data_IF_136053734596
#
_entry.id   IF_136053734596
#
_cell.length_a   1.000
_cell.length_b   1.000
_cell.length_c   1.000
_cell.angle_alpha   90.00
_cell.angle_beta   90.00
_cell.angle_gamma   90.00
#
_symmetry.space_group_name_H-M   'P 1'
#
loop_
_entity.id
_entity.type
_entity.pdbx_description
1 polymer ?
#
# COMPACT_ATOMS: atom_id res chain seq x y z
N UNK A 1 -11.59 16.12 3.61
CA UNK A 1 -11.15 14.61 3.52
C UNK A 1 -10.56 14.01 5.08
N UNK A 2 -10.79 13.12 5.51
CA UNK A 2 -9.64 12.52 6.77
C UNK A 2 -8.92 11.70 6.39
N UNK A 3 -7.81 11.76 7.19
CA UNK A 3 -6.98 10.71 6.56
C UNK A 3 -6.76 9.45 8.09
N UNK A 4 -6.10 9.00 7.33
CA UNK A 4 -5.92 7.64 8.61
C UNK A 4 -4.18 7.34 8.65
N UNK A 5 -4.18 7.00 9.55
CA UNK A 5 -2.25 6.53 9.99
C UNK A 5 -2.36 4.77 9.77
N UNK A 6 -0.95 4.33 9.71
CA UNK A 6 -0.43 2.72 9.84
C UNK A 6 -1.29 2.49 10.50
N UNK A 7 -1.42 2.59 12.22
CA UNK A 7 -2.10 1.73 13.02
C UNK A 7 -3.73 1.49 13.10
N UNK A 8 -4.07 2.86 12.35
CA UNK A 8 -5.52 2.26 11.99
C UNK A 8 -5.51 1.78 11.33
N UNK A 9 -5.22 1.75 10.04
CA UNK A 9 -5.30 0.49 8.58
C UNK A 9 -5.08 -0.89 9.29
N UNK A 10 -3.89 -0.79 9.71
CA UNK A 10 -3.82 -2.41 10.28
C UNK A 10 -4.75 -2.70 11.33
N UNK A 11 -5.59 -2.16 12.15
CA UNK A 11 -6.24 -2.56 12.80
C UNK A 11 -8.05 -2.79 12.17
N UNK A 12 -7.66 -1.53 10.68
CA UNK A 12 -8.93 -2.32 10.20
C UNK A 12 -8.58 -3.29 8.91
N UNK A 13 -7.62 -3.33 8.62
CA UNK A 13 -7.39 -4.89 8.28
C UNK A 13 -7.30 -6.16 8.91
N UNK A 14 -6.43 -6.17 9.93
CA UNK A 14 -6.38 -7.35 11.03
C UNK A 14 -7.05 -7.41 12.20
N UNK A 15 -8.16 -8.08 12.39
CA UNK A 15 -8.97 -8.36 13.53
C UNK A 15 -8.44 -8.96 14.96
N UNK A 16 -7.43 -8.62 15.39
CA UNK A 16 -6.52 -9.36 16.77
C UNK A 16 -6.20 -8.94 17.92
N UNK A 17 -7.35 -7.01 17.50
CA UNK A 17 -8.17 -6.46 18.78
C UNK A 17 -9.26 -5.99 18.58
N UNK A 18 -10.35 -6.77 18.85
CA UNK A 18 -11.46 -6.41 18.56
C UNK A 18 -11.75 -5.27 18.96
N UNK A 19 -11.69 -4.52 19.91
CA UNK A 19 -12.18 -3.27 20.03
C UNK A 19 -11.39 -2.28 19.53
N UNK A 20 -10.21 -2.22 18.98
CA UNK A 20 -9.78 -1.38 17.86
C UNK A 20 -10.03 -1.47 16.27
N UNK A 21 -10.78 -2.71 16.08
CA UNK A 21 -10.85 -2.79 14.62
C UNK A 21 -12.61 -2.17 14.95
N UNK A 22 -13.43 -2.14 15.63
CA UNK A 22 -14.38 -1.59 15.84
C UNK A 22 -14.46 -0.62 15.68
N UNK A 23 -13.40 0.27 16.37
CA UNK A 23 -13.24 1.66 16.29
C UNK A 23 -13.02 1.90 15.25
N UNK A 24 -11.81 1.95 14.18
CA UNK A 24 -11.48 1.57 12.85
C UNK A 24 -12.68 1.94 11.92
N UNK A 25 -13.58 0.51 11.98
CA UNK A 25 -14.55 -0.45 11.37
C UNK A 25 -15.47 1.14 10.74
N UNK A 26 -16.15 1.58 12.73
CA UNK A 26 -16.98 2.78 12.46
C UNK A 26 -16.35 3.91 12.22
N UNK A 27 -15.38 4.29 12.15
CA UNK A 27 -14.83 5.45 11.63
C UNK A 27 -14.86 5.08 9.70
N UNK A 28 -14.37 4.19 9.18
CA UNK A 28 -14.69 4.24 7.75
C UNK A 28 -16.08 4.31 7.76
N UNK A 29 -17.17 3.45 7.96
CA UNK A 29 -18.68 3.82 8.01
C UNK A 29 -19.04 5.01 8.01
N UNK A 30 -18.75 5.25 9.35
CA UNK A 30 -19.64 7.05 9.27
C UNK A 30 -18.84 7.97 8.32
N UNK A 31 -17.89 7.94 8.42
CA UNK A 31 -17.18 8.79 7.01
C UNK A 31 -17.60 8.70 5.41
N UNK A 32 -17.98 7.34 4.86
CA UNK A 32 -18.57 6.96 3.91
C UNK A 32 -20.04 7.23 3.84
N UNK A 33 -20.83 7.48 4.87
CA UNK A 33 -22.08 7.68 5.28
C UNK A 33 -22.42 9.28 4.82
N UNK A 34 -20.78 10.18 5.01
CA UNK A 34 -21.35 11.56 4.97
C UNK A 34 -20.68 11.76 3.42
N UNK A 35 -20.41 10.64 2.39
CA UNK A 35 -19.81 10.85 1.27
C UNK A 35 -18.42 11.02 1.29
N UNK A 36 -17.06 10.81 2.60
CA UNK A 36 -16.39 11.47 2.12
C UNK A 36 -15.63 10.40 2.52
N UNK A 37 -15.01 9.76 1.47
CA UNK A 37 -14.33 8.37 1.94
C UNK A 37 -12.94 9.03 2.30
N UNK A 38 -12.00 7.88 3.61
CA UNK A 38 -11.45 8.18 3.91
C UNK A 38 -9.92 8.31 2.98
N UNK A 39 -8.79 9.39 3.04
CA UNK A 39 -7.96 9.04 2.51
C UNK A 39 -6.31 8.18 3.15
N UNK A 40 -6.02 7.35 2.23
CA UNK A 40 -4.86 5.99 2.66
C UNK A 40 -3.84 6.81 1.57
N UNK A 41 -2.45 7.67 2.14
CA UNK A 41 -1.42 7.91 1.73
C UNK A 41 -0.47 6.91 1.04
N UNK A 42 0.36 7.13 0.15
CA UNK A 42 1.21 6.11 -0.10
C UNK A 42 2.17 5.91 1.09
N UNK A 43 2.27 6.72 1.67
CA UNK A 43 3.68 6.63 3.25
C UNK A 43 2.34 5.35 3.74
N UNK A 44 1.61 5.91 3.68
CA UNK A 44 0.75 4.59 5.12
C UNK A 44 0.64 3.27 4.59
N UNK A 45 0.47 3.42 3.04
CA UNK A 45 0.32 2.14 2.56
C UNK A 45 1.69 1.17 2.52
N UNK A 46 2.71 2.45 2.34
CA UNK A 46 4.21 1.76 2.50
C UNK A 46 4.78 0.60 3.88
N UNK A 47 3.57 1.69 4.44
CA UNK A 47 4.38 1.28 6.56
C UNK A 47 3.33 0.38 6.18
N UNK A 48 2.37 0.07 5.90
CA UNK A 48 1.54 -1.21 6.03
C UNK A 48 2.02 -2.36 5.53
N UNK A 49 2.17 -2.73 4.44
CA UNK A 49 2.82 -3.73 3.98
C UNK A 49 3.73 -4.31 4.95
N UNK A 50 5.02 -3.21 4.78
CA UNK A 50 5.88 -3.64 6.18
C UNK A 50 5.72 -4.13 7.58
N UNK A 51 4.57 -3.60 8.30
CA UNK A 51 3.54 -4.28 9.47
C UNK A 51 3.53 -5.62 8.76
N UNK A 52 2.56 -5.70 8.09
CA UNK A 52 1.98 -7.20 7.40
C UNK A 52 3.01 -8.03 7.59
N UNK A 53 3.95 -7.70 6.70
CA UNK A 53 5.38 -8.41 6.78
C UNK A 53 5.82 -8.73 7.82
N UNK A 54 6.57 -7.85 8.73
CA UNK A 54 7.58 -8.14 9.64
C UNK A 54 6.96 -8.19 11.23
N UNK A 55 5.48 -7.53 11.25
CA UNK A 55 4.66 -8.33 12.54
C UNK A 55 4.17 -9.49 12.89
N UNK A 56 3.22 -9.71 11.16
CA UNK A 56 2.32 -10.36 11.53
C UNK A 56 2.32 -11.72 10.51
N UNK A 57 3.87 -11.58 10.21
CA UNK A 57 4.51 -12.64 9.41
C UNK A 57 3.34 -12.99 7.85
N UNK A 58 2.77 -12.28 7.91
CA UNK A 58 2.01 -12.53 6.75
C UNK A 58 2.59 -12.87 5.26
N UNK A 59 1.79 -14.01 4.37
CA UNK A 59 2.61 -14.49 3.23
C UNK A 59 2.39 -13.21 1.83
N UNK A 60 3.42 -12.58 0.70
CA UNK A 60 2.92 -12.21 -0.11
C UNK A 60 2.42 -12.00 -0.82
N UNK A 61 1.32 -13.17 -1.05
CA UNK A 61 0.66 -13.43 -1.83
C UNK A 61 -0.75 -13.24 -1.00
N UNK A 62 -0.97 -13.13 0.74
CA UNK A 62 -1.88 -12.55 1.09
C UNK A 62 -1.94 -10.68 1.53
N UNK A 63 -0.90 -10.76 1.48
CA UNK A 63 -0.46 -9.20 1.83
C UNK A 63 -0.92 -8.00 0.22
N UNK A 64 -0.58 -8.65 -1.16
CA UNK A 64 -1.35 -8.64 -2.44
C UNK A 64 -2.73 -8.44 -2.75
N UNK A 65 -3.04 -9.31 -1.96
CA UNK A 65 -4.77 -9.43 -1.90
C UNK A 65 -5.40 -8.65 -1.06
N UNK A 66 -4.82 -8.39 0.27
CA UNK A 66 -5.44 -7.72 1.26
C UNK A 66 -5.51 -6.05 0.50
N UNK A 67 -3.89 -5.55 -0.08
CA UNK A 67 -4.08 -4.46 -0.57
C UNK A 67 -4.68 -4.23 -1.89
N UNK A 68 -4.68 -5.23 -2.68
CA UNK A 68 -6.16 -5.13 -3.87
C UNK A 68 -7.23 -5.22 -3.71
N UNK A 69 -8.01 -5.95 -2.50
CA UNK A 69 -9.00 -5.73 -1.96
C UNK A 69 -9.39 -4.15 -1.35
N UNK A 70 -8.02 -3.49 -1.09
CA UNK A 70 -8.52 -1.96 -0.55
C UNK A 70 -9.23 -0.85 -1.53
N UNK A 71 -8.07 -1.29 -3.04
CA UNK A 71 -8.33 -0.38 -3.98
C UNK A 71 -9.73 -0.73 -4.06
N UNK A 72 -10.50 -1.98 -3.96
CA UNK A 72 -11.54 -2.10 -4.68
C UNK A 72 -12.91 -1.70 -3.53
N UNK A 73 -12.45 -0.76 -2.92
CA UNK A 73 -13.44 -0.48 -1.70
C UNK A 73 -13.62 1.02 -2.12
N UNK A 74 -15.04 1.36 -2.30
CA UNK A 74 -15.40 2.67 -2.17
C UNK A 74 -15.13 3.68 -1.04
N UNK A 75 -14.91 2.97 0.13
CA UNK A 75 -15.41 3.47 1.42
C UNK A 75 -13.74 4.41 1.12
N UNK A 76 -12.47 4.01 0.74
CA UNK A 76 -11.44 4.64 1.08
C UNK A 76 -11.35 5.22 -0.62
N UNK A 77 -9.91 6.72 -0.25
CA UNK A 77 -9.52 6.75 -1.44
C UNK A 77 -7.95 6.75 -1.46
N UNK A 78 -7.21 7.14 -2.14
CA UNK A 78 -5.90 6.57 -2.56
C UNK A 78 -5.08 8.09 -3.21
N UNK A 79 -4.22 8.12 -2.42
CA UNK A 79 -2.93 9.04 -3.19
C UNK A 79 -2.72 7.81 -4.31
N UNK A 80 -2.64 8.87 -5.30
CA UNK A 80 -2.29 8.07 -7.11
C UNK A 80 -2.00 6.53 -6.68
N UNK A 81 -3.56 6.11 -6.92
CA UNK A 81 -3.68 4.73 -7.26
C UNK A 81 -3.14 4.13 -8.37
N UNK A 82 -3.15 4.78 -9.34
CA UNK A 82 -2.23 4.22 -10.82
C UNK A 82 -1.00 4.06 -9.88
N UNK A 83 -0.37 4.45 -9.26
CA UNK A 83 0.97 4.05 -8.49
C UNK A 83 0.99 2.77 -8.11
N UNK A 84 0.12 2.82 -6.93
CA UNK A 84 -0.50 1.46 -6.24
C UNK A 84 -0.62 0.48 -7.20
N UNK A 85 -1.60 0.36 -8.20
CA UNK A 85 -2.04 -0.76 -8.99
C UNK A 85 -0.49 -0.99 -9.92
N UNK A 86 0.43 0.00 -10.14
CA UNK A 86 1.48 -0.82 -11.10
C UNK A 86 2.49 -1.04 -9.95
N UNK A 87 2.66 -0.76 -8.54
CA UNK A 87 3.87 -1.61 -7.79
C UNK A 87 3.29 -2.32 -7.32
N UNK A 88 1.86 -2.89 -7.15
CA UNK A 88 1.84 -4.05 -6.59
C UNK A 88 1.69 -5.25 -8.44
N UNK A 89 1.48 -4.93 -9.10
CA UNK A 89 1.48 -5.56 -10.50
C UNK A 89 2.98 -6.00 -10.70
N UNK A 90 3.70 -5.14 -10.52
CA UNK A 90 5.47 -5.68 -10.41
C UNK A 90 5.73 -6.41 -9.46
N UNK A 91 4.98 -6.17 -8.16
CA UNK A 91 6.13 -6.82 -6.75
C UNK A 91 5.37 -8.07 -6.80
N UNK A 92 4.38 -8.37 -7.47
CA UNK A 92 3.54 -10.14 -7.62
C UNK A 92 4.64 -10.96 -7.59
N UNK A 93 4.93 -10.96 -8.87
CA UNK A 93 5.52 -12.02 -9.61
C UNK A 93 7.46 -11.85 -9.20
N UNK A 94 8.21 -10.90 -8.65
CA UNK A 94 9.11 -10.61 -8.59
C UNK A 94 9.57 -10.23 -7.19
N UNK A 95 11.17 -10.86 -7.17
CA UNK A 95 11.78 -10.59 -5.44
C UNK A 95 12.07 -9.87 -5.41
N UNK A 96 12.06 -8.19 -5.97
CA UNK A 96 12.23 -7.03 -5.37
C UNK A 96 11.47 -6.86 -4.47
N UNK A 97 11.58 -5.87 -3.60
CA UNK A 97 10.61 -5.26 -1.75
C UNK A 97 9.63 -4.43 -3.09
N UNK A 98 8.24 -4.41 -2.09
CA UNK A 98 7.19 -4.01 -2.15
C UNK A 98 7.46 -2.17 -2.26
N UNK A 99 8.57 -1.82 -1.27
CA UNK A 99 9.19 -0.84 -1.22
C UNK A 99 9.82 -0.07 -2.49
N UNK A 100 10.75 -0.60 -3.16
CA UNK A 100 11.47 -0.82 -4.69
C UNK A 100 10.03 -0.68 -5.45
N UNK A 101 9.49 -1.52 -5.84
CA UNK A 101 8.21 -1.44 -7.11
C UNK A 101 7.46 -0.04 -6.60
N UNK A 102 6.82 0.67 -5.29
CA UNK A 102 6.49 1.54 -5.25
C UNK A 102 6.94 2.63 -5.50
N UNK A 103 8.06 3.09 -5.69
CA UNK A 103 9.63 4.29 -5.50
C UNK A 103 9.46 4.35 -7.07
N UNK A 104 9.72 3.24 -7.20
CA UNK A 104 9.87 3.16 -8.87
C UNK A 104 8.46 3.68 -10.06
N UNK A 105 7.48 3.08 -9.33
CA UNK A 105 6.32 3.41 -10.28
C UNK A 105 5.72 4.76 -9.60
N UNK A 106 6.14 5.58 -8.29
CA UNK A 106 5.75 6.79 -8.11
C UNK A 106 6.67 7.86 -8.88
N UNK A 107 8.43 7.37 -9.04
CA UNK A 107 9.23 7.89 -9.57
C UNK A 107 8.74 8.49 -11.32
N UNK A 108 8.52 7.30 -11.77
CA UNK A 108 7.97 7.38 -13.24
C UNK A 108 6.85 8.13 -13.38
N UNK A 109 6.00 8.31 -12.43
CA UNK A 109 4.64 9.38 -12.36
C UNK A 109 5.21 10.60 -11.95
N UNK A 110 6.18 10.98 -11.69
CA UNK A 110 6.51 12.11 -11.34
C UNK A 110 7.79 12.59 -12.62
N UNK A 111 7.62 12.25 -13.74
CA UNK A 111 8.37 12.12 -14.90
C UNK A 111 10.02 11.89 -14.58
N UNK A 112 10.30 10.73 -13.98
CA UNK A 112 11.65 10.36 -13.60
C UNK A 112 11.02 9.20 -15.19
N UNK A 113 12.74 9.24 -16.02
CA UNK A 113 12.59 8.14 -16.71
C UNK A 113 13.55 6.90 -16.47
N UNK A 114 13.89 7.01 -14.86
CA UNK A 114 14.68 5.40 -14.52
C UNK A 114 14.44 6.06 -13.02
N UNK A 115 14.89 4.70 -12.01
CA UNK A 115 15.26 5.03 -10.67
C UNK A 115 16.75 4.44 -10.71
N UNK A 116 17.57 5.14 -9.93
CA UNK A 116 18.87 4.72 -9.92
C UNK A 116 19.37 3.61 -8.63
N UNK A 117 19.69 2.58 -8.51
CA UNK A 117 19.48 1.47 -7.47
C UNK A 117 20.92 0.55 -7.37
N UNK A 118 21.26 0.45 -5.99
CA UNK A 118 22.38 -0.69 -5.96
C UNK A 118 22.19 -1.49 -5.52
N UNK A 119 20.17 -1.78 -5.40
CA UNK A 119 19.93 -3.57 -5.12
C UNK A 119 20.01 -4.32 -6.41
N UNK A 120 20.27 -5.27 -6.47
CA UNK A 120 20.41 -6.53 -7.58
C UNK A 120 19.30 -7.02 -8.03
N UNK A 121 18.09 -6.97 -6.85
CA UNK A 121 16.93 -7.41 -6.89
C UNK A 121 15.81 -6.79 -7.70
N UNK A 122 16.03 -5.32 -7.39
CA UNK A 122 15.34 -4.15 -8.04
C UNK A 122 15.87 -4.16 -9.47
N UNK A 123 16.84 -4.71 -9.57
CA UNK A 123 17.71 -4.15 -11.61
C UNK A 123 16.72 -5.27 -12.30
N UNK A 124 16.47 -6.33 -11.24
CA UNK A 124 15.94 -6.84 -12.16
C UNK A 124 14.26 -7.05 -12.77
N UNK A 125 13.64 -5.72 -12.66
CA UNK A 125 12.74 -5.09 -12.59
C UNK A 125 13.27 -3.94 -13.67
N UNK A 126 11.98 -3.58 -14.74
CA UNK A 126 11.77 -2.63 -15.58
C UNK A 126 11.89 -1.75 -14.53
N UNK A 127 12.91 -0.38 -15.42
CA UNK A 127 12.63 0.85 -14.71
C UNK A 127 13.92 1.16 -13.71
N UNK A 128 14.82 0.21 -13.31
CA UNK A 128 15.69 0.71 -12.45
C UNK A 128 16.79 0.62 -13.28
N UNK A 129 17.61 1.17 -12.73
CA UNK A 129 19.00 1.53 -13.59
C UNK A 129 20.45 1.97 -12.65
N UNK A 130 21.25 0.74 -12.99
CA UNK A 130 22.56 0.16 -12.15
C UNK A 130 23.25 2.05 -12.14
N UNK A 131 24.13 2.13 -10.64
CA UNK A 131 25.10 2.80 -10.93
C UNK A 131 26.68 2.51 -10.57
#
# INVERSE_FOLDING_TARGET
>A
MLGIDTNVLVRYLIRDDQPQYERARRLVTRQSAKGEPILISLLVLLETEWVLRSRYNLAKADICSALSALLDTSDLAFEDEATIEVALYNWKDSAADFADCLIEARNRRLGCHGTATLDGKALKLPGFVSI
#
